data_IF_506545276622
#
_entry.id   IF_506545276622
#
_cell.length_a   1.000
_cell.length_b   1.000
_cell.length_c   1.000
_cell.angle_alpha   90.00
_cell.angle_beta   90.00
_cell.angle_gamma   90.00
#
_symmetry.space_group_name_H-M   'P 1'
#
loop_
_entity.id
_entity.type
_entity.pdbx_description
1 polymer ?
#
# COMPACT_ATOMS: atom_id res chain seq x y z
N UNK A 1 -89.23 16.46 -36.45
CA UNK A 1 -90.39 16.03 -36.63
C UNK A 1 -89.73 14.57 -37.20
N UNK A 2 -90.99 13.62 -36.34
CA UNK A 2 -90.57 12.07 -36.91
C UNK A 2 -90.87 11.36 -37.96
N UNK A 3 -90.84 10.67 -38.66
CA UNK A 3 -90.81 10.05 -39.93
C UNK A 3 -92.82 10.02 -39.69
N UNK A 4 -93.09 9.76 -38.73
CA UNK A 4 -94.82 9.71 -38.42
C UNK A 4 -95.50 10.81 -38.50
N UNK A 5 -94.58 11.53 -38.07
CA UNK A 5 -95.19 13.12 -38.00
C UNK A 5 -95.46 13.75 -39.42
N UNK A 6 -94.13 13.32 -40.65
CA UNK A 6 -94.34 14.04 -41.68
C UNK A 6 -95.21 13.10 -42.30
N UNK A 7 -95.29 12.08 -42.40
CA UNK A 7 -96.52 11.11 -43.37
C UNK A 7 -97.92 11.41 -43.17
N UNK A 8 -98.38 11.86 -41.37
CA UNK A 8 -99.15 11.88 -41.12
C UNK A 8 -100.00 13.97 -41.25
N UNK A 9 -99.25 14.96 -42.06
CA UNK A 9 -99.27 15.75 -42.13
C UNK A 9 -100.77 16.01 -43.15
N UNK A 10 -101.53 16.82 -42.43
CA UNK A 10 -102.80 16.92 -43.44
C UNK A 10 -102.74 18.88 -43.91
N UNK A 11 -103.19 18.63 -45.12
CA UNK A 11 -103.01 20.09 -45.88
C UNK A 11 -104.24 20.94 -46.31
N UNK A 12 -104.60 21.68 -46.20
CA UNK A 12 -105.98 22.12 -46.43
C UNK A 12 -105.94 21.90 -48.05
N UNK A 13 -107.26 21.97 -48.47
CA UNK A 13 -108.08 21.72 -50.20
C UNK A 13 -107.66 23.49 -50.67
N UNK A 14 -107.72 23.73 -51.78
CA UNK A 14 -107.52 24.80 -52.27
C UNK A 14 -107.99 24.64 -53.74
N UNK A 15 -108.77 25.68 -54.26
CA UNK A 15 -109.50 25.10 -55.64
C UNK A 15 -108.45 25.08 -56.74
N UNK A 16 -107.18 25.88 -56.45
CA UNK A 16 -105.93 25.37 -57.70
C UNK A 16 -105.15 25.41 -56.20
N UNK A 17 -104.74 23.90 -56.34
CA UNK A 17 -103.37 23.46 -55.82
C UNK A 17 -102.48 22.39 -56.33
N UNK A 18 -101.93 22.14 -55.80
CA UNK A 18 -100.79 20.55 -55.70
C UNK A 18 -101.66 19.30 -56.09
N UNK A 19 -101.10 18.04 -56.45
CA UNK A 19 -101.68 17.14 -57.24
C UNK A 19 -101.05 16.20 -55.51
N UNK A 20 -102.23 15.81 -54.65
CA UNK A 20 -102.19 14.84 -53.77
C UNK A 20 -100.99 14.02 -53.76
N UNK A 21 -101.04 13.10 -55.00
CA UNK A 21 -100.38 11.54 -55.25
C UNK A 21 -98.83 12.25 -55.18
N UNK A 22 -98.30 13.59 -56.04
CA UNK A 22 -96.74 13.77 -55.79
C UNK A 22 -96.18 14.07 -54.46
N UNK A 23 -97.45 14.88 -53.77
CA UNK A 23 -97.58 15.32 -52.30
C UNK A 23 -97.07 14.47 -51.83
N UNK A 24 -97.87 13.32 -51.58
CA UNK A 24 -97.68 11.75 -50.84
C UNK A 24 -96.43 11.40 -51.07
N UNK A 25 -96.10 11.13 -52.42
CA UNK A 25 -95.09 10.40 -52.98
C UNK A 25 -93.25 11.26 -52.03
N UNK A 26 -93.67 12.63 -52.24
CA UNK A 26 -92.26 13.74 -51.62
C UNK A 26 -92.33 13.57 -50.35
N UNK A 27 -93.58 13.46 -49.99
CA UNK A 27 -93.65 13.44 -48.19
C UNK A 27 -93.18 12.43 -47.99
N UNK A 28 -93.42 10.91 -48.20
CA UNK A 28 -92.47 9.54 -48.12
C UNK A 28 -90.86 9.96 -48.19
N UNK A 29 -90.29 10.52 -49.43
CA UNK A 29 -88.85 10.88 -49.83
C UNK A 29 -88.63 11.18 -48.56
N UNK A 30 -88.95 12.25 -48.56
CA UNK A 30 -88.65 13.75 -47.33
C UNK A 30 -88.78 13.30 -45.70
N UNK A 31 -89.34 12.26 -45.93
CA UNK A 31 -89.85 11.88 -44.64
C UNK A 31 -88.36 10.82 -44.27
N UNK A 32 -87.78 9.71 -45.20
CA UNK A 32 -87.05 9.15 -45.65
C UNK A 32 -85.70 9.68 -45.12
N UNK A 33 -85.25 10.54 -45.71
CA UNK A 33 -84.28 11.53 -45.67
C UNK A 33 -83.89 12.40 -44.55
N UNK A 34 -85.30 12.45 -43.89
CA UNK A 34 -85.21 13.10 -42.36
C UNK A 34 -84.74 11.93 -41.46
N UNK A 35 -85.31 10.72 -41.52
CA UNK A 35 -84.95 9.51 -40.74
C UNK A 35 -83.56 9.07 -41.00
N UNK A 36 -83.32 8.81 -42.48
CA UNK A 36 -81.31 9.04 -42.60
C UNK A 36 -80.52 10.17 -42.05
N UNK A 37 -81.42 11.51 -41.80
CA UNK A 37 -79.73 12.07 -41.43
C UNK A 37 -80.12 12.27 -39.75
N UNK A 38 -81.44 12.31 -38.92
CA UNK A 38 -81.38 12.04 -37.51
C UNK A 38 -80.74 10.67 -37.26
N UNK A 39 -80.87 9.78 -38.23
CA UNK A 39 -79.96 8.28 -37.68
C UNK A 39 -77.97 8.91 -37.53
N UNK A 40 -77.91 9.26 -38.45
CA UNK A 40 -76.67 10.08 -39.04
C UNK A 40 -75.96 11.02 -37.75
N UNK A 41 -77.07 11.86 -37.55
CA UNK A 41 -77.00 12.84 -36.47
C UNK A 41 -76.58 11.95 -35.31
N UNK A 42 -77.53 10.97 -34.67
CA UNK A 42 -77.51 10.14 -33.18
C UNK A 42 -76.07 9.42 -33.42
N UNK A 43 -75.84 9.13 -34.58
CA UNK A 43 -74.56 8.29 -34.83
C UNK A 43 -73.06 8.97 -34.70
N UNK A 44 -73.27 10.26 -35.15
CA UNK A 44 -72.26 11.46 -35.11
C UNK A 44 -72.35 11.79 -33.65
N UNK A 45 -72.98 11.82 -32.81
CA UNK A 45 -73.47 12.16 -31.12
C UNK A 45 -72.42 11.65 -30.52
N UNK A 46 -73.18 9.97 -31.05
CA UNK A 46 -72.24 8.88 -30.20
C UNK A 46 -70.99 8.64 -30.26
N UNK A 47 -70.38 9.01 -31.46
CA UNK A 47 -68.72 8.94 -31.54
C UNK A 47 -68.21 10.29 -31.19
N UNK A 48 -68.52 11.50 -31.38
CA UNK A 48 -68.31 12.51 -30.30
C UNK A 48 -68.49 12.35 -29.00
N UNK A 49 -69.28 11.59 -28.23
CA UNK A 49 -69.03 11.29 -26.90
C UNK A 49 -68.06 10.20 -26.54
N UNK A 50 -68.10 9.32 -27.09
CA UNK A 50 -66.44 8.09 -26.84
C UNK A 50 -65.38 8.99 -27.29
N UNK A 51 -65.26 9.85 -28.20
CA UNK A 51 -64.18 11.08 -28.65
C UNK A 51 -63.73 11.90 -27.56
N UNK A 52 -65.31 12.71 -26.78
CA UNK A 52 -64.68 13.81 -25.54
C UNK A 52 -64.12 12.87 -24.50
N UNK A 53 -64.74 11.68 -24.17
CA UNK A 53 -64.38 11.06 -22.87
C UNK A 53 -63.06 9.80 -22.63
N UNK A 54 -62.62 9.72 -24.34
CA UNK A 54 -61.43 9.43 -24.54
C UNK A 54 -60.40 10.17 -24.33
N UNK A 55 -60.52 11.79 -24.63
CA UNK A 55 -59.73 12.84 -24.50
C UNK A 55 -59.83 13.20 -22.88
N UNK A 56 -60.86 13.17 -22.10
CA UNK A 56 -60.67 13.16 -20.58
C UNK A 56 -60.13 12.06 -20.32
N UNK A 57 -60.25 10.84 -20.85
CA UNK A 57 -59.07 9.73 -20.02
C UNK A 57 -57.68 9.87 -20.62
N UNK A 58 -57.55 10.45 -21.66
CA UNK A 58 -55.97 10.84 -21.81
C UNK A 58 -55.49 11.93 -20.82
N UNK A 59 -56.14 12.69 -20.52
CA UNK A 59 -55.73 14.22 -19.90
C UNK A 59 -55.78 13.70 -18.53
N UNK A 60 -56.54 12.52 -18.01
CA UNK A 60 -56.11 11.66 -16.62
C UNK A 60 -54.87 11.42 -16.47
N UNK A 61 -54.71 10.71 -17.62
CA UNK A 61 -53.38 9.61 -17.82
C UNK A 61 -52.08 10.62 -17.58
N UNK A 62 -52.13 11.38 -18.64
CA UNK A 62 -51.16 12.80 -18.88
C UNK A 62 -50.77 13.53 -17.38
N UNK A 63 -51.69 13.54 -16.61
CA UNK A 63 -51.75 14.03 -15.45
C UNK A 63 -50.76 13.20 -14.44
N UNK A 64 -51.17 11.40 -14.75
CA UNK A 64 -51.27 11.04 -13.63
C UNK A 64 -49.32 10.69 -14.29
N UNK A 65 -49.34 10.58 -15.45
CA UNK A 65 -47.76 10.67 -16.05
C UNK A 65 -46.79 12.00 -15.26
N UNK A 66 -47.25 13.02 -15.32
CA UNK A 66 -46.48 13.93 -14.63
C UNK A 66 -46.44 13.90 -13.76
N UNK A 67 -47.54 13.57 -12.70
CA UNK A 67 -47.28 13.25 -11.23
C UNK A 67 -46.37 12.15 -10.87
N UNK A 68 -46.24 10.92 -11.69
CA UNK A 68 -45.18 9.85 -11.65
C UNK A 68 -43.86 10.16 -11.98
N UNK A 69 -43.86 11.11 -13.17
CA UNK A 69 -42.37 11.89 -13.40
C UNK A 69 -41.57 12.66 -12.47
N UNK A 70 -42.70 13.54 -11.99
CA UNK A 70 -42.13 14.17 -10.47
C UNK A 70 -41.70 13.67 -9.40
N UNK A 71 -42.51 12.15 -8.89
CA UNK A 71 -42.00 11.50 -7.81
C UNK A 71 -40.86 11.16 -8.55
N UNK A 72 -40.70 10.50 -9.46
CA UNK A 72 -39.47 9.74 -10.03
C UNK A 72 -37.97 10.89 -9.49
N UNK A 73 -38.23 11.90 -10.29
CA UNK A 73 -36.88 13.61 -9.90
C UNK A 73 -36.86 13.45 -8.49
N UNK A 74 -38.07 13.23 -7.74
CA UNK A 74 -37.46 13.49 -6.52
C UNK A 74 -36.72 12.26 -5.71
N UNK A 75 -36.89 11.26 -6.15
CA UNK A 75 -36.77 10.15 -5.57
C UNK A 75 -35.38 9.98 -6.08
N UNK A 76 -35.09 10.22 -7.35
CA UNK A 76 -33.85 10.23 -7.63
C UNK A 76 -32.90 11.18 -7.57
N UNK A 77 -33.35 12.56 -6.71
CA UNK A 77 -32.73 13.61 -6.25
C UNK A 77 -32.20 13.09 -4.67
N UNK A 78 -33.23 12.34 -4.19
CA UNK A 78 -33.48 12.01 -2.91
C UNK A 78 -31.86 10.68 -2.85
N UNK A 79 -31.99 9.09 -4.11
CA UNK A 79 -31.06 8.83 -3.83
C UNK A 79 -29.51 9.17 -4.15
N UNK A 80 -29.42 10.60 -4.66
CA UNK A 80 -28.36 10.96 -5.36
C UNK A 80 -27.87 11.60 -3.77
N UNK A 81 -28.60 12.51 -3.11
CA UNK A 81 -28.17 13.34 -1.85
C UNK A 81 -27.91 11.85 -0.89
N UNK A 82 -28.39 11.11 -0.63
CA UNK A 82 -28.12 9.88 -0.09
C UNK A 82 -26.65 9.10 -0.50
N UNK A 83 -26.62 8.77 -1.58
CA UNK A 83 -24.89 8.46 -1.99
C UNK A 83 -23.87 9.88 -1.74
N UNK A 84 -24.56 10.50 -1.51
CA UNK A 84 -23.01 11.80 -1.71
C UNK A 84 -22.87 11.92 -0.27
N UNK A 85 -24.11 11.93 0.47
CA UNK A 85 -23.95 11.63 2.08
C UNK A 85 -23.31 10.52 3.00
N UNK A 86 -23.69 9.36 2.05
CA UNK A 86 -22.91 8.33 2.33
C UNK A 86 -21.16 8.39 2.11
N UNK A 87 -20.97 8.65 0.75
CA UNK A 87 -19.43 9.03 0.39
C UNK A 87 -19.25 10.07 1.09
N UNK A 88 -19.37 11.07 1.56
CA UNK A 88 -18.48 12.00 2.64
C UNK A 88 -18.87 11.54 3.80
N UNK A 89 -19.56 10.60 4.52
CA UNK A 89 -19.50 9.79 6.08
C UNK A 89 -18.32 8.82 5.78
N UNK A 90 -18.32 7.88 4.40
CA UNK A 90 -17.24 6.80 4.39
C UNK A 90 -15.98 7.80 4.64
N UNK A 91 -15.54 8.94 3.20
CA UNK A 91 -14.68 9.97 3.74
C UNK A 91 -13.79 9.78 4.83
N UNK A 92 -14.98 10.49 5.40
CA UNK A 92 -14.58 11.04 7.18
C UNK A 92 -14.35 10.37 8.01
N UNK A 93 -14.76 9.16 8.12
CA UNK A 93 -14.40 8.01 9.03
C UNK A 93 -12.90 7.06 8.67
N UNK A 94 -12.94 7.27 6.94
CA UNK A 94 -11.81 6.74 6.55
C UNK A 94 -10.28 7.59 6.90
N UNK A 95 -10.85 9.14 6.72
CA UNK A 95 -9.82 10.10 7.37
C UNK A 95 -9.50 10.15 9.02
N UNK A 96 -10.46 10.02 9.88
CA UNK A 96 -10.41 9.87 11.32
C UNK A 96 -9.52 8.70 12.03
N UNK A 97 -9.74 7.13 10.71
CA UNK A 97 -9.10 6.36 11.25
C UNK A 97 -7.90 6.15 10.55
N UNK A 98 -7.42 7.19 9.25
CA UNK A 98 -6.15 7.07 9.01
C UNK A 98 -5.51 8.23 9.96
N UNK A 99 -5.94 9.53 11.14
CA UNK A 99 -5.32 10.01 11.54
C UNK A 99 -5.24 9.52 12.64
N UNK A 100 -6.08 8.38 13.39
CA UNK A 100 -5.56 7.96 14.45
C UNK A 100 -4.18 6.80 14.30
N UNK A 101 -4.72 6.19 12.97
CA UNK A 101 -3.59 5.17 12.94
C UNK A 101 -1.84 6.22 12.96
N UNK A 102 -1.77 6.72 12.27
CA UNK A 102 -1.09 7.92 11.78
C UNK A 102 -0.65 8.58 13.49
N UNK A 103 -1.52 8.88 14.44
CA UNK A 103 -0.53 9.32 15.62
C UNK A 103 -0.58 8.28 16.40
N UNK A 104 -1.54 6.85 16.42
CA UNK A 104 -0.57 6.04 17.38
C UNK A 104 0.96 5.55 16.51
N UNK A 105 1.02 5.18 15.29
CA UNK A 105 2.17 5.02 14.48
C UNK A 105 3.39 6.28 14.91
N UNK A 106 2.97 7.14 14.90
CA UNK A 106 3.47 8.53 15.70
C UNK A 106 4.32 8.45 16.65
N UNK A 107 3.42 7.95 17.83
CA UNK A 107 3.39 8.23 19.05
C UNK A 107 4.26 7.19 19.36
N UNK A 108 4.26 5.69 19.17
CA UNK A 108 4.74 4.41 19.23
C UNK A 108 6.25 4.71 18.85
N UNK A 109 6.27 5.49 17.70
CA UNK A 109 7.94 5.59 16.81
C UNK A 109 8.74 6.26 17.77
N UNK A 110 7.86 7.70 18.35
CA UNK A 110 8.01 8.20 19.12
C UNK A 110 8.72 7.77 20.64
N UNK A 111 8.16 6.78 21.09
CA UNK A 111 8.75 5.73 22.78
C UNK A 111 9.61 5.06 22.21
N UNK A 112 9.66 4.25 20.84
CA UNK A 112 10.87 3.38 20.96
C UNK A 112 12.12 4.18 20.40
N UNK A 113 12.43 5.90 19.77
CA UNK A 113 13.43 6.45 19.37
C UNK A 113 13.90 7.18 20.85
N UNK A 114 13.03 7.36 21.50
CA UNK A 114 13.42 8.04 22.85
C UNK A 114 13.96 6.62 23.94
N UNK A 115 13.51 5.91 24.20
CA UNK A 115 13.75 4.51 24.76
C UNK A 115 15.22 4.17 24.45
N UNK A 116 14.87 4.03 23.31
CA UNK A 116 16.59 3.72 22.08
C UNK A 116 17.87 4.58 22.70
N UNK A 117 17.47 5.96 22.56
CA UNK A 117 18.24 6.96 22.83
C UNK A 117 18.41 6.76 24.29
N UNK A 118 17.76 6.80 25.58
CA UNK A 118 17.88 6.78 26.68
C UNK A 118 18.54 5.17 26.71
N UNK A 119 18.52 4.10 26.44
CA UNK A 119 19.24 2.86 26.39
C UNK A 119 20.59 3.38 26.03
N UNK A 120 21.04 4.01 24.83
CA UNK A 120 22.36 4.32 24.36
C UNK A 120 23.18 5.05 25.20
N UNK A 121 22.30 6.11 25.56
CA UNK A 121 22.97 7.43 26.67
C UNK A 121 23.64 6.67 27.66
N UNK A 122 22.92 5.65 28.64
CA UNK A 122 22.78 4.62 29.57
C UNK A 122 24.25 3.32 28.90
N UNK A 123 24.16 2.67 28.23
CA UNK A 123 25.46 2.16 27.61
C UNK A 123 27.03 3.27 27.21
N UNK A 124 26.35 4.00 27.31
CA UNK A 124 27.48 5.21 26.87
C UNK A 124 27.98 5.75 28.12
N UNK A 125 27.44 6.06 29.22
CA UNK A 125 27.49 6.66 30.55
C UNK A 125 28.22 4.88 31.11
N UNK A 126 27.83 3.93 31.00
CA UNK A 126 28.79 2.72 31.67
C UNK A 126 29.97 2.85 31.18
N UNK A 127 29.79 2.60 29.97
CA UNK A 127 31.26 2.38 29.14
C UNK A 127 32.64 3.60 29.31
N UNK A 128 32.00 4.44 29.50
CA UNK A 128 32.49 5.83 30.12
C UNK A 128 33.45 5.57 31.46
N UNK A 129 32.15 5.30 32.78
CA UNK A 129 32.14 4.93 33.85
C UNK A 129 33.39 3.45 34.19
N UNK A 130 33.58 2.25 33.16
CA UNK A 130 34.20 1.43 33.35
C UNK A 130 35.83 1.93 32.01
N UNK A 131 35.74 2.55 31.15
CA UNK A 131 36.96 3.21 30.86
C UNK A 131 37.31 4.34 31.92
N UNK A 132 36.80 4.75 32.75
CA UNK A 132 37.57 6.05 33.46
C UNK A 132 38.31 4.81 34.84
N UNK A 133 37.45 3.79 34.91
CA UNK A 133 38.22 2.68 36.34
C UNK A 133 39.25 1.89 35.70
N UNK A 134 39.28 1.44 34.84
CA UNK A 134 40.57 1.01 34.26
C UNK A 134 41.38 2.09 34.19
N UNK A 135 41.32 2.72 33.39
CA UNK A 135 42.18 4.62 33.51
C UNK A 135 43.17 4.90 34.83
N UNK A 136 42.29 4.87 35.87
CA UNK A 136 42.62 4.65 37.35
C UNK A 136 43.63 3.40 37.75
N UNK A 137 42.97 2.41 37.30
CA UNK A 137 43.86 0.88 37.67
C UNK A 137 45.13 1.13 37.13
N UNK A 138 45.27 1.37 36.14
CA UNK A 138 46.65 1.42 34.86
C UNK A 138 47.04 2.54 35.76
N UNK A 139 46.80 3.51 36.00
CA UNK A 139 47.54 4.64 36.50
C UNK A 139 48.14 4.23 38.13
N UNK A 140 47.53 3.91 38.62
CA UNK A 140 47.77 3.00 40.02
C UNK A 140 48.83 2.14 39.87
N UNK A 141 48.82 1.18 38.82
CA UNK A 141 49.78 -0.05 38.64
C UNK A 141 51.29 0.63 38.02
N UNK A 142 51.02 1.79 37.21
CA UNK A 142 52.14 2.50 36.33
C UNK A 142 52.82 2.77 38.22
N UNK A 143 51.84 3.81 38.59
CA UNK A 143 52.97 4.44 39.82
C UNK A 143 53.46 3.67 40.98
N UNK A 144 52.88 2.07 41.12
CA UNK A 144 53.53 1.03 41.84
C UNK A 144 54.76 0.43 41.38
N UNK A 145 54.53 0.19 40.02
CA UNK A 145 56.25 0.45 39.32
C UNK A 145 56.95 1.01 39.52
N UNK A 146 56.74 2.45 38.95
CA UNK A 146 57.90 3.50 39.37
C UNK A 146 58.24 3.56 40.28
N UNK A 147 57.40 3.82 41.40
CA UNK A 147 57.74 3.32 42.86
C UNK A 147 58.89 2.21 42.98
N UNK A 148 59.04 1.01 42.82
CA UNK A 148 59.14 0.08 43.26
C UNK A 148 61.02 -0.04 41.70
N UNK A 149 60.87 0.16 41.00
CA UNK A 149 61.91 1.39 40.28
C UNK A 149 62.87 1.64 41.07
N UNK A 150 62.09 3.15 41.68
CA UNK A 150 63.09 3.55 42.36
C UNK A 150 63.57 2.71 42.97
N UNK A 151 62.70 1.98 44.51
CA UNK A 151 63.40 1.28 45.70
C UNK A 151 64.54 0.19 44.87
N UNK A 152 64.50 -0.52 43.77
CA UNK A 152 65.38 -1.31 43.12
C UNK A 152 66.36 -0.55 42.70
N UNK A 153 66.13 0.39 42.26
CA UNK A 153 67.27 1.77 42.26
C UNK A 153 68.30 1.82 43.15
N UNK A 154 67.36 2.58 44.43
CA UNK A 154 68.57 2.61 45.72
C UNK A 154 69.06 1.21 46.50
N UNK A 155 68.41 0.13 45.75
CA UNK A 155 68.84 -1.10 46.80
C UNK A 155 70.45 -1.45 45.89
N UNK A 156 69.97 -1.18 44.34
CA UNK A 156 71.87 -1.37 43.53
C UNK A 156 72.38 -0.52 43.79
N UNK A 157 71.93 1.06 44.46
CA UNK A 157 73.26 2.06 44.76
C UNK A 157 73.61 1.10 45.90
N UNK A 158 73.15 1.52 47.15
CA UNK A 158 72.90 0.69 48.51
C UNK A 158 74.25 -0.47 48.17
N UNK A 159 74.05 -1.50 47.78
CA UNK A 159 75.03 -3.00 47.24
C UNK A 159 76.17 -2.34 46.50
N UNK A 160 75.82 -1.29 45.67
CA UNK A 160 77.29 -0.97 45.26
C UNK A 160 78.31 -0.34 46.11
N UNK A 161 77.40 0.12 47.02
CA UNK A 161 78.00 1.29 48.26
C UNK A 161 78.92 0.30 48.99
N UNK A 162 78.36 -0.63 49.19
CA UNK A 162 78.61 -2.01 50.20
C UNK A 162 79.90 -2.79 49.39
N UNK A 163 79.78 -2.98 48.52
CA UNK A 163 81.10 -3.80 47.55
C UNK A 163 82.44 -2.75 47.20
N UNK A 164 81.97 -1.43 47.09
CA UNK A 164 83.29 -0.60 47.04
C UNK A 164 83.63 -0.66 48.71
N UNK A 165 82.97 -0.29 49.59
CA UNK A 165 83.74 -0.86 51.28
C UNK A 165 84.00 -1.55 51.29
N UNK A 166 83.88 -3.08 50.86
CA UNK A 166 84.78 -4.13 51.32
C UNK A 166 85.96 -3.98 50.22
N UNK A 167 85.96 -3.63 49.09
CA UNK A 167 86.82 -3.29 48.13
C UNK A 167 87.96 -2.27 48.71
N UNK A 168 87.00 -1.44 49.21
CA UNK A 168 88.22 -0.62 49.47
C UNK A 168 88.97 -0.92 51.34
N UNK A 169 87.88 -1.81 52.08
CA UNK A 169 88.99 -2.29 53.12
C UNK A 169 89.91 -3.21 52.76
N UNK A 170 89.85 -4.28 51.65
CA UNK A 170 90.58 -5.41 51.22
C UNK A 170 91.94 -4.44 50.64
N UNK A 171 91.83 -3.34 49.86
CA UNK A 171 92.32 -2.29 49.34
C UNK A 171 93.61 -2.25 50.56
N UNK A 172 92.93 -1.75 51.58
CA UNK A 172 93.32 -1.19 53.17
C UNK A 172 94.47 -2.30 53.35
N UNK A 173 93.76 -3.68 53.86
CA UNK A 173 94.46 -4.81 54.18
C UNK A 173 95.99 -4.88 53.01
N UNK A 174 95.79 -4.73 52.08
CA UNK A 174 97.02 -4.55 51.10
C UNK A 174 97.84 -3.97 51.32
N UNK A 175 97.35 -2.54 51.66
CA UNK A 175 98.62 -1.49 51.92
C UNK A 175 99.35 -1.71 53.18
N UNK A 176 98.47 -2.61 54.20
CA UNK A 176 99.24 -3.02 55.42
C UNK A 176 100.27 -3.98 55.78
N UNK A 177 100.47 -4.60 54.79
CA UNK A 177 101.20 -5.57 54.50
C UNK A 177 103.11 -4.62 54.38
N UNK A 178 104.21 -5.18 54.93
CA UNK A 178 105.33 -4.79 54.77
C UNK A 178 105.84 -5.28 53.31
N UNK A 179 106.72 -4.55 52.97
CA UNK A 179 107.56 -5.12 51.99
C UNK A 179 109.33 -5.96 52.72
N UNK A 180 108.86 -6.88 52.15
CA UNK A 180 110.70 -7.67 51.82
C UNK A 180 110.58 -8.40 50.98
N UNK A 181 111.50 -8.44 50.21
CA UNK A 181 111.81 -8.99 48.92
C UNK A 181 112.31 -10.60 49.67
N UNK A 182 112.19 -11.35 48.39
CA UNK A 182 113.57 -12.69 48.11
C UNK A 182 112.78 -14.27 48.27
N UNK A 183 112.78 -14.88 47.96
CA UNK A 183 113.48 -15.35 46.71
C UNK A 183 112.60 -16.83 46.18
N UNK A 184 111.55 -16.75 45.30
CA UNK A 184 112.11 -18.15 43.43
C UNK A 184 111.82 -17.93 42.69
N UNK A 185 112.54 -17.49 41.58
CA UNK A 185 112.46 -16.86 40.39
C UNK A 185 111.95 -18.20 39.38
N UNK A 186 110.92 -18.09 38.65
CA UNK A 186 111.16 -19.06 36.87
C UNK A 186 112.06 -19.22 36.37
N UNK A 187 112.34 -20.62 35.44
CA UNK A 187 111.10 -20.75 34.68
C UNK A 187 110.61 -21.90 34.20
N UNK A 188 109.63 -22.12 33.82
CA UNK A 188 109.28 -23.03 32.40
C UNK A 188 107.86 -22.74 31.75
N UNK A 189 107.87 -22.60 30.48
CA UNK A 189 106.72 -22.84 29.85
C UNK A 189 107.14 -24.20 29.22
N UNK A 190 106.83 -25.58 29.27
CA UNK A 190 105.26 -25.20 27.92
C UNK A 190 104.45 -26.41 27.70
N UNK A 191 103.85 -26.09 26.50
CA UNK A 191 102.61 -26.98 26.33
C UNK A 191 102.57 -28.51 26.61
N UNK A 192 101.67 -28.98 26.47
CA UNK A 192 100.87 -30.23 25.32
C UNK A 192 99.60 -31.21 26.07
N UNK A 193 98.84 -31.23 25.12
CA UNK A 193 97.95 -32.50 24.77
C UNK A 193 96.91 -32.81 25.78
N UNK A 194 95.65 -32.94 25.70
CA UNK A 194 95.04 -33.65 25.22
C UNK A 194 94.98 -35.34 26.00
N UNK A 195 93.37 -35.83 26.40
CA UNK A 195 92.46 -35.67 25.12
C UNK A 195 91.60 -36.98 26.33
N UNK A 196 89.94 -36.72 25.78
CA UNK A 196 89.40 -37.98 26.40
C UNK A 196 87.67 -37.59 25.33
N UNK A 197 87.79 -37.03 24.43
CA UNK A 197 86.72 -38.20 23.50
C UNK A 197 85.35 -38.93 24.39
N UNK A 198 84.33 -39.82 23.71
CA UNK A 198 83.65 -39.12 23.10
C UNK A 198 81.84 -39.87 22.65
N UNK A 199 80.90 -39.24 22.44
CA UNK A 199 79.98 -39.88 21.53
C UNK A 199 78.39 -39.09 22.22
N UNK A 200 77.80 -38.62 21.11
CA UNK A 200 77.41 -38.68 19.76
C UNK A 200 76.10 -39.79 19.80
N UNK A 201 74.22 -39.52 19.56
CA UNK A 201 74.09 -39.88 18.18
C UNK A 201 72.99 -38.66 18.13
N UNK A 202 72.24 -38.52 16.97
CA UNK A 202 72.01 -38.49 16.09
C UNK A 202 70.64 -37.53 15.17
N UNK A 203 71.16 -37.05 14.12
CA UNK A 203 70.41 -36.19 13.17
C UNK A 203 69.08 -36.77 12.69
N UNK A 204 68.56 -36.16 11.95
CA UNK A 204 68.35 -35.86 10.41
C UNK A 204 67.77 -34.72 10.12
N UNK A 205 67.76 -33.96 9.47
CA UNK A 205 67.32 -33.28 8.06
C UNK A 205 66.48 -32.47 7.86
N UNK A 206 66.98 -31.34 6.88
CA UNK A 206 66.11 -30.56 5.56
C UNK A 206 65.62 -29.56 6.45
N UNK A 207 66.21 -28.38 5.08
CA UNK A 207 65.82 -27.23 4.53
C UNK A 207 64.59 -26.59 4.81
N UNK A 208 64.57 -25.02 4.67
CA UNK A 208 63.55 -23.88 4.01
C UNK A 208 63.64 -23.04 5.22
N UNK A 209 63.79 -21.64 4.48
CA UNK A 209 63.67 -20.56 3.95
C UNK A 209 62.33 -19.78 4.25
N UNK A 210 62.85 -18.35 4.47
CA UNK A 210 61.83 -17.48 4.50
C UNK A 210 61.41 -16.62 5.67
N UNK A 211 62.21 -15.73 6.06
CA UNK A 211 62.06 -14.80 6.90
C UNK A 211 60.75 -13.74 6.21
N UNK A 212 60.11 -13.18 6.46
CA UNK A 212 58.71 -12.28 6.19
C UNK A 212 58.09 -11.75 7.67
N UNK A 213 58.64 -10.87 7.14
CA UNK A 213 57.89 -9.28 7.97
C UNK A 213 56.11 -9.32 8.21
N UNK A 214 55.53 -9.09 9.07
CA UNK A 214 55.79 -7.29 9.42
C UNK A 214 55.20 -6.57 10.31
N UNK A 215 55.65 -5.46 10.99
CA UNK A 215 55.08 -4.55 12.03
C UNK A 215 54.26 -3.74 11.80
N UNK A 216 53.29 -3.46 12.38
CA UNK A 216 51.82 -2.97 12.49
C UNK A 216 51.42 -1.68 12.18
N UNK A 217 49.69 -1.23 11.49
CA UNK A 217 49.82 0.23 11.28
C UNK A 217 47.86 -0.08 11.83
N UNK A 218 47.97 0.92 12.34
CA UNK A 218 46.75 1.62 13.34
C UNK A 218 46.08 2.37 11.96
N UNK A 219 44.84 2.68 12.16
CA UNK A 219 44.08 4.17 11.88
C UNK A 219 44.45 5.02 10.46
N UNK A 220 43.50 4.97 9.41
CA UNK A 220 42.40 6.40 9.09
C UNK A 220 43.19 7.06 8.28
N UNK A 221 42.47 7.15 6.69
CA UNK A 221 41.97 8.30 6.61
C UNK A 221 41.96 9.30 4.84
N UNK A 222 40.97 9.29 4.38
CA UNK A 222 40.61 10.01 2.98
C UNK A 222 41.46 10.05 2.09
N UNK A 223 40.91 9.78 0.59
CA UNK A 223 40.19 11.02 -0.30
C UNK A 223 40.47 9.99 -1.68
N UNK A 224 39.32 11.11 -2.40
CA UNK A 224 38.86 11.06 -3.74
C UNK A 224 37.95 9.91 -4.64
N UNK A 225 37.42 10.04 -5.62
CA UNK A 225 36.80 11.37 -6.16
C UNK A 225 36.21 11.07 -7.05
N UNK A 226 34.44 11.35 -7.79
CA UNK A 226 34.28 11.52 -8.40
C UNK A 226 33.15 10.32 -9.45
N UNK A 227 32.15 9.76 -10.07
CA UNK A 227 31.91 9.76 -11.23
C UNK A 227 30.13 9.20 -10.82
N UNK A 228 29.46 9.56 -12.06
CA UNK A 228 28.03 10.04 -12.32
C UNK A 228 27.03 8.45 -12.27
N UNK A 229 26.00 8.64 -12.19
CA UNK A 229 25.19 7.81 -13.43
C UNK A 229 24.15 7.00 -13.07
N UNK A 230 22.80 7.07 -12.84
CA UNK A 230 21.60 6.33 -12.83
C UNK A 230 20.25 5.82 -11.94
N UNK A 231 19.29 6.44 -12.08
CA UNK A 231 18.02 5.79 -11.22
C UNK A 231 17.73 4.30 -11.74
N UNK A 232 17.33 3.44 -10.52
CA UNK A 232 16.59 2.87 -10.41
C UNK A 232 15.73 2.93 -9.13
N UNK A 233 14.56 2.56 -8.75
CA UNK A 233 13.85 2.21 -7.86
C UNK A 233 13.89 0.58 -7.28
N UNK A 234 14.06 0.45 -6.14
CA UNK A 234 13.82 -1.15 -5.41
C UNK A 234 12.77 -1.42 -5.74
N UNK A 235 12.48 -2.73 -6.29
CA UNK A 235 10.94 -3.38 -6.56
C UNK A 235 11.11 -4.53 -4.97
N UNK A 236 10.21 -4.19 -4.24
CA UNK A 236 9.95 -5.18 -3.28
C UNK A 236 9.58 -6.82 -3.55
N UNK A 237 10.76 -7.78 -3.77
CA UNK A 237 10.58 -8.99 -3.77
C UNK A 237 9.47 -9.65 -2.77
N UNK A 238 8.27 -10.01 -2.84
CA UNK A 238 7.56 -10.88 -1.58
C UNK A 238 8.42 -12.44 -2.20
N UNK A 239 8.94 -12.75 -1.40
CA UNK A 239 9.14 -14.52 -1.79
C UNK A 239 7.49 -15.43 -1.37
N UNK A 240 7.03 -16.28 -2.44
CA UNK A 240 6.35 -16.78 -2.12
C UNK A 240 6.22 -17.60 -1.05
N UNK A 241 5.07 -17.92 -0.46
CA UNK A 241 4.40 -19.48 0.15
C UNK A 241 2.87 -18.90 1.08
N UNK A 242 2.01 -19.46 -0.34
CA UNK A 242 0.59 -19.50 0.12
C UNK A 242 0.00 -20.64 -0.74
N UNK A 243 -0.38 -21.77 -0.66
CA UNK A 243 -0.72 -23.15 -0.94
C UNK A 243 -1.51 -22.85 -1.69
N UNK A 244 -1.65 -23.58 -3.35
CA UNK A 244 -3.65 -23.84 -4.04
C UNK A 244 -3.86 -24.89 -3.26
N UNK A 245 -4.75 -24.67 -1.90
CA UNK A 245 -6.20 -25.40 -1.71
C UNK A 245 -7.24 -24.37 -0.82
N UNK A 246 -7.70 -23.82 -1.52
CA UNK A 246 -8.90 -23.89 -1.13
C UNK A 246 -9.79 -22.32 -1.91
N UNK A 247 -9.96 -22.39 -3.02
CA UNK A 247 -10.83 -21.80 -3.61
C UNK A 247 -12.33 -22.49 -4.62
N UNK A 248 -12.97 -23.46 -3.34
CA UNK A 248 -13.96 -24.02 -4.16
C UNK A 248 -15.27 -24.16 -3.05
N UNK A 249 -15.73 -22.87 -2.01
CA UNK A 249 -16.92 -23.08 -1.49
C UNK A 249 -17.33 -21.55 -1.70
N UNK A 250 -17.79 -20.71 -2.54
CA UNK A 250 -18.77 -19.99 -2.49
C UNK A 250 -20.31 -20.43 -2.37
N UNK A 251 -20.40 -20.69 -0.77
CA UNK A 251 -22.19 -20.44 -0.71
C UNK A 251 -23.34 -19.51 -1.51
N UNK A 252 -23.61 -20.28 -2.11
CA UNK A 252 -25.04 -19.59 -2.76
C UNK A 252 -25.77 -18.47 -1.80
N UNK A 253 -25.73 -17.55 -2.18
CA UNK A 253 -26.55 -16.65 -1.17
C UNK A 253 -27.83 -16.62 -1.55
N UNK A 254 -29.07 -17.30 -1.14
CA UNK A 254 -30.20 -17.63 -1.40
C UNK A 254 -31.11 -16.18 -1.58
N UNK A 255 -31.61 -15.71 -2.70
CA UNK A 255 -31.87 -14.62 -2.66
C UNK A 255 -33.74 -14.94 -2.95
N UNK A 256 -33.93 -14.98 -1.46
CA UNK A 256 -35.34 -15.04 -1.01
C UNK A 256 -36.43 -13.73 -0.90
N UNK A 257 -36.58 -12.81 -2.08
CA UNK A 257 -38.08 -12.18 -2.07
C UNK A 257 -38.37 -11.52 -3.26
N UNK A 258 -39.49 -12.15 -3.78
CA UNK A 258 -39.99 -11.67 -4.83
C UNK A 258 -40.83 -10.22 -4.45
N UNK A 259 -39.98 -9.46 -4.50
CA UNK A 259 -40.72 -7.81 -4.49
C UNK A 259 -41.05 -7.78 -6.18
N UNK A 260 -42.65 -7.67 -6.24
CA UNK A 260 -43.38 -7.53 -7.74
C UNK A 260 -43.25 -6.12 -8.30
N UNK A 261 -42.78 -6.15 -9.29
CA UNK A 261 -42.05 -5.28 -10.16
C UNK A 261 -43.70 -4.40 -10.61
N UNK A 262 -43.62 -2.80 -10.23
CA UNK A 262 -44.72 -2.27 -10.38
C UNK A 262 -45.76 -1.72 -11.83
N UNK A 263 -44.32 -2.48 -13.11
CA UNK A 263 -44.78 -2.57 -14.36
C UNK A 263 -45.27 -3.66 -15.07
N UNK A 264 -46.87 -3.09 -15.33
CA UNK A 264 -47.52 -4.32 -16.39
C UNK A 264 -46.81 -5.19 -17.09
N UNK A 265 -46.76 -6.01 -17.46
CA UNK A 265 -45.76 -7.57 -17.74
C UNK A 265 -46.49 -6.85 -19.22
N UNK A 266 -45.41 -6.59 -20.30
CA UNK A 266 -45.72 -6.72 -21.37
C UNK A 266 -46.07 -7.60 -22.06
N UNK A 267 -47.24 -7.84 -23.14
CA UNK A 267 -47.50 -9.04 -24.18
C UNK A 267 -46.43 -9.47 -25.18
N UNK A 268 -45.05 -8.73 -25.54
CA UNK A 268 -44.64 -9.59 -26.18
C UNK A 268 -43.65 -10.47 -25.04
N UNK A 269 -43.48 -11.87 -25.17
CA UNK A 269 -42.63 -12.82 -25.22
C UNK A 269 -41.56 -13.19 -25.76
N UNK A 270 -40.36 -12.28 -25.65
CA UNK A 270 -39.03 -12.57 -26.38
C UNK A 270 -38.73 -13.90 -25.87
N UNK A 271 -39.23 -15.34 -26.67
CA UNK A 271 -38.46 -16.29 -26.14
C UNK A 271 -36.98 -16.16 -27.04
N UNK A 272 -35.96 -15.84 -26.40
CA UNK A 272 -34.84 -16.15 -27.07
C UNK A 272 -33.87 -17.75 -26.77
N UNK A 273 -34.47 -18.42 -27.94
CA UNK A 273 -34.42 -20.05 -27.59
C UNK A 273 -33.14 -20.32 -28.50
N UNK A 274 -32.15 -20.84 -27.35
CA UNK A 274 -30.24 -20.49 -27.40
C UNK A 274 -29.80 -22.23 -29.06
N UNK A 275 -30.65 -21.61 -30.26
CA UNK A 275 -30.35 -22.33 -30.76
C UNK A 275 -29.82 -22.15 -32.54
N UNK A 276 -30.62 -20.58 -32.54
CA UNK A 276 -29.73 -19.85 -33.95
C UNK A 276 -28.96 -18.83 -33.78
N UNK A 277 -27.47 -19.88 -33.70
CA UNK A 277 -26.37 -19.27 -34.29
C UNK A 277 -26.18 -19.32 -35.92
N UNK A 278 -27.07 -18.41 -35.92
CA UNK A 278 -26.67 -17.24 -37.30
C UNK A 278 -25.96 -16.57 -37.49
N UNK A 279 -24.87 -16.61 -38.41
CA UNK A 279 -23.84 -15.91 -38.80
C UNK A 279 -24.86 -14.64 -39.38
N UNK A 280 -25.26 -13.89 -38.97
CA UNK A 280 -26.32 -12.96 -39.85
C UNK A 280 -25.13 -11.50 -40.15
N UNK A 281 -24.73 -11.27 -40.87
CA UNK A 281 -23.84 -10.05 -41.09
C UNK A 281 -25.04 -8.87 -40.99
N UNK A 282 -24.73 -7.75 -39.64
CA UNK A 282 -25.40 -7.13 -39.33
C UNK A 282 -24.21 -6.19 -40.01
N UNK A 283 -24.64 -5.42 -40.76
CA UNK A 283 -24.19 -3.82 -41.19
C UNK A 283 -24.17 -3.07 -40.39
N UNK A 284 -23.88 -2.58 -39.64
CA UNK A 284 -24.02 -1.22 -38.74
C UNK A 284 -24.60 -0.49 -39.60
N UNK A 285 -25.60 0.16 -39.36
CA UNK A 285 -26.18 1.40 -39.82
C UNK A 285 -25.32 2.81 -39.18
N UNK A 286 -24.68 2.50 -38.25
CA UNK A 286 -24.02 3.79 -37.63
C UNK A 286 -22.35 3.07 -38.05
N UNK A 287 -21.88 4.14 -38.79
CA UNK A 287 -20.16 4.09 -39.48
C UNK A 287 -19.47 4.00 -38.05
N UNK A 288 -18.21 3.12 -37.88
CA UNK A 288 -17.53 3.37 -36.77
C UNK A 288 -17.35 4.71 -35.76
N UNK A 289 -17.87 4.49 -35.03
CA UNK A 289 -17.69 5.93 -34.03
C UNK A 289 -15.51 5.88 -33.80
N UNK A 290 -14.99 7.00 -34.48
CA UNK A 290 -13.75 7.22 -34.68
C UNK A 290 -14.02 8.39 -33.56
N UNK A 291 -13.85 7.75 -32.39
CA UNK A 291 -13.04 8.69 -31.35
C UNK A 291 -11.94 8.96 -30.77
N UNK A 292 -11.60 10.44 -31.24
CA UNK A 292 -10.53 11.46 -31.58
C UNK A 292 -9.11 10.98 -30.81
N UNK A 293 -7.77 10.51 -31.81
CA UNK A 293 -6.74 10.43 -31.73
C UNK A 293 -6.35 11.27 -30.98
N UNK A 294 -6.23 11.71 -29.48
CA UNK A 294 -5.42 12.35 -29.02
C UNK A 294 -4.02 12.23 -29.26
N UNK A 295 -3.50 13.28 -30.22
CA UNK A 295 -1.86 13.54 -30.34
C UNK A 295 -1.39 13.40 -28.98
N UNK A 296 -0.35 13.23 -28.85
CA UNK A 296 0.40 13.53 -27.93
C UNK A 296 1.73 14.68 -28.08
#
# INVERSE_FOLDING_TARGET
MDLQEIKNKKFEKSAFGYKTDEVEDFLEEVALWAKKQDNENKELEGKLNILVNRIEEYRRDEDTLRDALISAQRIASSIQQEAKNKAEEILRTAEQEKEEILGSARQESMQILTAAKREAEQMHEEAMRQKEETVIQVKHQAEEEEANLVRIQRLVSEFKSQLISIYKEHLNLINKLPEQEKNTQAPEEPKEKADTKPQKESAPAASEQAVASPEPDEETRSSQKEEQVAKKEPTIRVSEAFKKEDMAKTRPVETQQKEKSPFPKSPYKLTITEKDNHTGNYESKFGDLKFGQNKR
#
